data_IF_162016594673
#
_entry.id   IF_162016594673
#
_cell.length_a   1.000
_cell.length_b   1.000
_cell.length_c   1.000
_cell.angle_alpha   90.00
_cell.angle_beta   90.00
_cell.angle_gamma   90.00
#
_symmetry.space_group_name_H-M   'P 1'
#
loop_
_entity.id
_entity.type
_entity.pdbx_description
1 polymer ?
#
# COMPACT_ATOMS: atom_id res chain seq x y z
N UNK A 1 18.42 28.04 -27.41
CA UNK A 1 17.63 28.66 -26.54
C UNK A 1 18.40 29.04 -25.42
N UNK A 2 18.54 30.86 -25.84
CA UNK A 2 19.62 31.81 -24.38
C UNK A 2 18.63 31.71 -22.99
N UNK A 3 20.15 31.82 -22.64
CA UNK A 3 20.21 31.23 -21.18
C UNK A 3 18.58 31.88 -20.09
N UNK A 4 18.81 33.15 -20.45
CA UNK A 4 17.40 33.84 -19.95
C UNK A 4 16.14 33.25 -20.33
N UNK A 5 15.83 32.78 -21.79
CA UNK A 5 15.17 32.08 -21.67
C UNK A 5 14.30 30.15 -21.42
N UNK A 6 15.36 29.78 -20.92
CA UNK A 6 15.63 28.66 -20.44
C UNK A 6 15.28 29.21 -18.44
N UNK A 7 15.93 29.99 -18.41
CA UNK A 7 15.05 30.35 -16.59
C UNK A 7 13.91 30.68 -16.52
N UNK A 8 13.70 31.45 -17.55
CA UNK A 8 11.76 31.90 -17.26
C UNK A 8 11.28 30.67 -17.46
N UNK A 9 11.38 29.32 -18.34
CA UNK A 9 10.92 28.49 -18.78
C UNK A 9 10.74 27.50 -17.19
N UNK A 10 11.57 27.42 -16.37
CA UNK A 10 11.79 26.60 -15.40
C UNK A 10 11.25 27.77 -13.81
N UNK A 11 11.24 28.96 -13.89
CA UNK A 11 10.56 29.85 -13.07
C UNK A 11 9.08 29.31 -13.59
N UNK A 12 8.18 29.49 -14.66
CA UNK A 12 7.26 29.00 -14.88
C UNK A 12 6.70 28.08 -14.34
N UNK A 13 7.55 26.67 -14.67
CA UNK A 13 7.05 25.51 -14.28
C UNK A 13 6.80 25.32 -13.09
N UNK A 14 7.98 26.06 -12.20
CA UNK A 14 7.95 25.30 -10.73
C UNK A 14 6.70 26.77 -10.06
N UNK A 15 6.33 27.65 -10.53
CA UNK A 15 5.06 28.42 -10.07
C UNK A 15 3.75 27.36 -10.53
N UNK A 16 3.96 27.00 -11.39
CA UNK A 16 2.92 25.90 -12.05
C UNK A 16 2.47 24.86 -10.45
N UNK A 17 3.61 23.85 -10.44
CA UNK A 17 3.60 23.08 -9.60
C UNK A 17 2.95 23.87 -7.87
N UNK A 18 3.43 24.51 -7.53
CA UNK A 18 3.23 25.43 -6.60
C UNK A 18 2.00 25.97 -6.25
N UNK A 19 1.02 26.33 -7.65
CA UNK A 19 -0.11 26.47 -7.79
C UNK A 19 -0.90 25.20 -7.28
N UNK A 20 -0.69 24.16 -7.99
CA UNK A 20 -0.90 22.68 -7.98
C UNK A 20 -1.11 22.50 -6.19
N UNK A 21 0.21 22.24 -5.56
CA UNK A 21 0.30 21.80 -4.74
C UNK A 21 -0.37 23.20 -3.55
N UNK A 22 -0.59 24.20 -3.68
CA UNK A 22 -1.81 25.29 -2.56
C UNK A 22 -2.94 24.87 -2.76
N UNK A 23 -3.69 24.14 -4.30
CA UNK A 23 -5.06 23.57 -4.21
C UNK A 23 -4.97 22.48 -3.62
N UNK A 24 -4.17 21.52 -3.29
CA UNK A 24 -4.34 20.35 -2.85
C UNK A 24 -4.53 20.80 -1.28
N UNK A 25 -3.96 21.83 -0.75
CA UNK A 25 -3.53 22.24 0.86
C UNK A 25 -5.09 23.20 1.38
N UNK A 26 -5.60 23.37 0.00
CA UNK A 26 -6.82 24.35 0.41
C UNK A 26 -7.56 23.59 0.52
N UNK A 27 -7.59 22.49 0.05
CA UNK A 27 -8.82 21.30 0.23
C UNK A 27 -8.87 20.52 1.67
N UNK A 28 -7.35 20.68 2.56
CA UNK A 28 -6.92 19.88 3.51
C UNK A 28 -7.90 20.92 4.75
N UNK A 29 -7.90 22.00 4.30
CA UNK A 29 -8.49 23.11 5.25
C UNK A 29 -10.06 22.92 5.05
N UNK A 30 -10.80 22.24 3.90
CA UNK A 30 -11.56 21.89 3.74
C UNK A 30 -12.39 20.63 4.29
N UNK A 31 -11.80 19.71 4.52
CA UNK A 31 -11.90 18.24 4.62
C UNK A 31 -12.65 18.63 6.36
N UNK A 32 -13.61 17.98 6.28
CA UNK A 32 -14.76 18.11 7.14
C UNK A 32 -15.35 16.69 7.70
N UNK A 33 -16.50 16.57 8.69
CA UNK A 33 -17.51 15.75 8.68
C UNK A 33 -17.76 15.00 7.71
N UNK A 34 -18.27 15.70 6.41
CA UNK A 34 -18.94 15.36 5.60
C UNK A 34 -17.65 14.28 4.76
N UNK A 35 -16.70 14.44 4.50
CA UNK A 35 -15.52 13.12 4.31
C UNK A 35 -15.92 12.01 5.10
N UNK A 36 -15.95 11.45 6.38
CA UNK A 36 -15.91 10.84 7.07
C UNK A 36 -17.05 10.07 6.82
N UNK A 37 -18.18 11.13 6.62
CA UNK A 37 -19.81 10.26 6.49
C UNK A 37 -19.63 9.76 4.87
N UNK A 38 -18.72 10.29 4.14
CA UNK A 38 -18.63 10.20 2.68
C UNK A 38 -18.06 8.47 2.82
N UNK A 39 -17.07 8.21 3.52
CA UNK A 39 -16.42 6.97 4.13
C UNK A 39 -17.14 6.24 4.41
N UNK A 40 -17.71 6.50 5.27
CA UNK A 40 -18.75 5.63 6.43
C UNK A 40 -19.88 4.92 5.21
N UNK A 41 -20.62 6.04 4.54
CA UNK A 41 -21.53 5.50 3.13
C UNK A 41 -21.33 4.44 2.50
N UNK A 42 -19.89 4.86 1.95
CA UNK A 42 -19.37 3.51 0.88
C UNK A 42 -18.94 2.53 1.70
N UNK A 43 -18.48 2.32 2.73
CA UNK A 43 -18.15 1.19 3.79
C UNK A 43 -19.65 0.20 3.82
N UNK A 44 -20.80 0.90 4.10
CA UNK A 44 -22.00 0.70 4.50
C UNK A 44 -22.43 -0.22 3.08
N UNK A 45 -22.02 0.14 1.65
CA UNK A 45 -22.86 0.13 0.78
C UNK A 45 -22.48 -1.80 0.20
N UNK A 46 -23.66 -2.26 -0.09
CA UNK A 46 -22.91 -3.46 -0.55
C UNK A 46 -23.00 -3.99 -1.80
N UNK A 47 -22.76 -2.67 -2.98
CA UNK A 47 -22.77 -2.54 -4.06
C UNK A 47 -21.26 -1.83 -4.25
N UNK A 48 -20.90 -1.23 -5.64
CA UNK A 48 -19.77 -0.33 -5.52
C UNK A 48 -20.08 1.29 -5.82
N UNK A 49 -19.13 1.69 -5.92
CA UNK A 49 -18.96 3.20 -6.32
C UNK A 49 -18.87 3.36 -7.41
N UNK A 50 -19.99 3.94 -8.12
CA UNK A 50 -20.22 4.40 -9.30
C UNK A 50 -19.98 6.11 -9.52
N UNK A 51 -18.69 6.44 -10.01
CA UNK A 51 -18.12 7.03 -10.36
C UNK A 51 -18.45 7.99 -11.66
N UNK A 52 -18.84 9.14 -11.10
CA UNK A 52 -19.43 9.79 -12.74
C UNK A 52 -18.93 11.51 -13.32
N UNK A 53 -18.48 11.64 -13.99
CA UNK A 53 -18.23 12.94 -14.26
C UNK A 53 -17.89 13.25 -16.15
N UNK A 54 -17.67 14.40 -17.11
CA UNK A 54 -17.13 14.55 -18.10
C UNK A 54 -16.11 15.29 -18.52
N UNK A 55 -15.45 15.60 -19.10
CA UNK A 55 -14.20 16.40 -19.58
C UNK A 55 -12.73 15.41 -19.16
N UNK A 56 -12.29 16.74 -18.48
CA UNK A 56 -10.70 16.41 -17.52
C UNK A 56 -11.54 16.20 -16.06
N UNK A 57 -12.92 16.19 -15.83
CA UNK A 57 -13.49 15.31 -14.38
C UNK A 57 -13.78 14.39 -14.88
N UNK A 58 -14.10 13.85 -16.06
CA UNK A 58 -14.25 12.27 -16.24
C UNK A 58 -12.97 11.17 -16.42
N UNK A 59 -11.80 11.96 -16.92
CA UNK A 59 -10.20 11.26 -16.85
C UNK A 59 -9.98 10.99 -15.48
N UNK A 60 -10.29 11.83 -14.46
CA UNK A 60 -9.67 11.76 -13.44
C UNK A 60 -10.83 10.93 -12.42
N UNK A 61 -11.93 11.08 -12.46
CA UNK A 61 -13.05 10.09 -12.19
C UNK A 61 -12.43 8.48 -12.52
N UNK A 62 -12.04 8.30 -13.97
CA UNK A 62 -11.57 7.23 -14.17
C UNK A 62 -10.05 6.75 -13.48
N UNK A 63 -9.45 7.46 -13.15
CA UNK A 63 -8.25 7.58 -12.25
C UNK A 63 -7.98 6.97 -11.05
N UNK A 64 -9.90 7.67 -10.43
CA UNK A 64 -10.55 7.41 -9.19
C UNK A 64 -10.72 5.45 -8.59
N UNK A 65 -11.64 5.55 -10.00
CA UNK A 65 -12.18 3.92 -10.15
C UNK A 65 -11.13 3.01 -10.44
N UNK A 66 -10.03 3.18 -10.84
CA UNK A 66 -8.63 2.77 -10.35
C UNK A 66 -7.85 2.56 -9.58
N UNK A 67 -7.64 3.31 -8.65
CA UNK A 67 -7.24 3.46 -7.20
C UNK A 67 -8.37 2.68 -6.46
N UNK A 68 -9.94 2.79 -6.13
CA UNK A 68 -10.39 2.58 -5.71
C UNK A 68 -10.54 0.99 -5.94
N UNK A 69 -10.65 0.42 -7.50
CA UNK A 69 -10.53 -1.13 -7.78
C UNK A 69 -8.88 -1.74 -7.08
N UNK A 70 -7.93 -0.98 -7.20
CA UNK A 70 -6.59 -1.79 -6.88
C UNK A 70 -6.37 -1.63 -5.29
N UNK A 71 -7.28 -0.91 -4.52
CA UNK A 71 -7.02 -1.10 -3.12
C UNK A 71 -8.51 -1.49 -2.41
N UNK A 72 -9.14 -2.51 -3.06
CA UNK A 72 -10.37 -3.39 -2.21
C UNK A 72 -11.37 -2.40 -2.68
N UNK A 73 -11.86 -1.17 -3.12
CA UNK A 73 -13.11 -0.81 -3.25
C UNK A 73 -13.44 -1.13 -4.29
N UNK A 74 -14.89 -2.21 -4.48
CA UNK A 74 -15.07 -2.41 -5.95
C UNK A 74 -16.05 -0.82 -7.00
N UNK A 75 -15.79 -0.39 -7.81
CA UNK A 75 -16.10 0.77 -8.12
C UNK A 75 -16.01 0.78 -9.91
N UNK A 76 -16.83 1.74 -10.45
CA UNK A 76 -17.25 1.58 -11.90
C UNK A 76 -16.88 3.01 -12.03
N UNK A 77 -16.48 3.49 -13.67
CA UNK A 77 -17.13 4.66 -14.29
C UNK A 77 -18.15 4.78 -15.26
N UNK A 78 -19.13 5.68 -15.11
CA UNK A 78 -20.72 5.90 -15.61
C UNK A 78 -20.43 7.67 -16.33
N UNK A 79 -19.94 7.07 -17.67
CA UNK A 79 -20.16 8.11 -18.51
C UNK A 79 -21.64 8.71 -18.64
N UNK A 80 -21.37 10.35 -18.06
CA UNK A 80 -23.10 10.98 -18.01
C UNK A 80 -23.98 10.96 -19.51
N UNK A 81 -23.02 10.93 -20.36
CA UNK A 81 -23.75 10.54 -21.91
C UNK A 81 -24.64 9.54 -22.46
N UNK A 82 -23.79 7.92 -21.61
CA UNK A 82 -23.93 6.90 -21.94
C UNK A 82 -24.97 6.19 -20.85
N UNK A 83 -24.91 7.21 -19.73
CA UNK A 83 -26.27 7.20 -18.33
C UNK A 83 -27.26 7.46 -19.45
N UNK A 84 -27.34 8.43 -20.05
CA UNK A 84 -28.66 9.23 -20.47
C UNK A 84 -29.42 8.40 -21.44
N UNK A 85 -28.41 7.29 -22.04
CA UNK A 85 -28.55 6.01 -23.43
C UNK A 85 -28.98 4.73 -22.63
N UNK A 86 -28.57 4.52 -21.59
CA UNK A 86 -29.14 3.00 -21.40
C UNK A 86 -28.06 2.45 -20.02
N UNK A 87 -27.41 2.63 -20.13
CA UNK A 87 -26.30 2.84 -18.88
C UNK A 87 -26.44 2.92 -17.69
N UNK A 88 -27.64 3.75 -17.37
CA UNK A 88 -28.08 3.80 -16.31
C UNK A 88 -28.39 2.96 -15.33
N UNK A 89 -28.78 2.13 -16.53
CA UNK A 89 -29.45 0.33 -15.50
C UNK A 89 -28.21 -0.48 -15.15
N UNK A 90 -27.02 -0.02 -15.07
CA UNK A 90 -25.98 -0.67 -14.32
C UNK A 90 -26.07 0.06 -12.87
N UNK A 91 -27.09 0.98 -12.14
CA UNK A 91 -26.81 1.48 -11.25
C UNK A 91 -27.95 0.74 -10.25
N UNK A 92 -27.72 0.38 -8.90
CA UNK A 92 -28.91 -0.12 -8.10
C UNK A 92 -28.82 1.11 -7.42
N UNK A 93 -29.94 0.47 -6.22
CA UNK A 93 -29.61 1.19 -5.13
C UNK A 93 -28.65 1.02 -3.76
N UNK A 94 -28.18 -0.73 -3.56
CA UNK A 94 -26.73 -0.91 -3.40
C UNK A 94 -25.50 0.02 -3.68
N UNK A 95 -25.47 0.48 -4.66
CA UNK A 95 -24.35 1.41 -5.10
C UNK A 95 -24.40 2.48 -4.07
N UNK A 96 -23.18 3.23 -4.26
CA UNK A 96 -23.26 4.73 -3.81
C UNK A 96 -22.37 5.52 -5.39
N UNK A 97 -22.70 6.75 -5.54
CA UNK A 97 -22.88 7.28 -6.63
C UNK A 97 -21.66 8.52 -6.37
N UNK A 98 -20.28 8.70 -6.91
CA UNK A 98 -19.49 9.96 -6.89
C UNK A 98 -19.46 10.46 -7.85
N UNK A 99 -20.26 11.58 -7.93
CA UNK A 99 -20.36 12.79 -8.87
C UNK A 99 -19.09 14.08 -8.82
N UNK A 100 -18.66 13.98 -9.75
CA UNK A 100 -17.24 14.92 -10.13
C UNK A 100 -18.08 16.12 -11.13
N UNK A 101 -17.61 17.61 -10.65
CA UNK A 101 -18.05 18.83 -11.39
C UNK A 101 -18.08 19.70 -10.39
N UNK A 102 -16.53 20.51 -10.79
CA UNK A 102 -15.83 21.57 -10.54
C UNK A 102 -16.89 22.85 -10.16
N UNK A 103 -17.95 22.61 -11.12
CA UNK A 103 -18.97 23.78 -11.27
C UNK A 103 -20.14 23.26 -10.33
N UNK A 104 -20.27 22.09 -10.69
CA UNK A 104 -21.54 21.72 -9.97
C UNK A 104 -22.70 21.96 -10.62
N UNK A 105 -22.09 22.38 -12.17
CA UNK A 105 -23.70 22.91 -12.91
C UNK A 105 -23.80 22.18 -14.41
N UNK A 106 -22.74 21.03 -14.14
CA UNK A 106 -22.38 20.78 -15.49
C UNK A 106 -23.69 19.64 -16.04
N UNK A 107 -24.55 19.94 -17.29
CA UNK A 107 -25.94 20.37 -17.72
C UNK A 107 -26.17 18.07 -17.92
N UNK A 108 -25.16 17.69 -18.15
CA UNK A 108 -24.87 16.25 -18.69
C UNK A 108 -24.81 15.48 -17.24
N UNK A 109 -24.70 16.31 -16.14
CA UNK A 109 -24.56 15.97 -14.71
C UNK A 109 -26.00 15.75 -14.26
N UNK A 110 -26.07 17.02 -14.11
CA UNK A 110 -27.22 17.11 -13.73
C UNK A 110 -28.59 17.24 -13.97
N UNK A 111 -29.01 16.66 -15.37
CA UNK A 111 -29.89 15.94 -15.86
C UNK A 111 -29.85 14.70 -15.53
N UNK A 112 -29.01 13.96 -15.19
CA UNK A 112 -29.19 12.58 -14.24
C UNK A 112 -29.51 12.60 -12.83
N UNK A 113 -29.33 13.66 -12.01
CA UNK A 113 -29.73 13.95 -10.71
C UNK A 113 -31.10 13.13 -10.23
N UNK A 114 -32.28 13.75 -11.24
CA UNK A 114 -33.65 13.06 -10.63
C UNK A 114 -34.10 11.20 -10.65
N UNK A 115 -33.36 10.96 -12.08
CA UNK A 115 -32.44 9.43 -12.01
C UNK A 115 -32.17 8.84 -11.16
N UNK A 116 -31.16 9.73 -10.58
CA UNK A 116 -30.04 9.12 -9.26
C UNK A 116 -30.91 8.98 -8.43
N UNK A 117 -31.77 9.97 -8.07
CA UNK A 117 -32.66 10.22 -6.53
C UNK A 117 -33.63 8.99 -6.68
N UNK A 118 -34.13 8.52 -8.15
CA UNK A 118 -34.96 7.43 -8.18
C UNK A 118 -34.52 6.38 -7.93
N UNK A 119 -33.60 5.98 -7.91
CA UNK A 119 -32.94 4.65 -8.20
C UNK A 119 -32.33 4.58 -6.47
N UNK A 120 -32.67 5.29 -5.68
CA UNK A 120 -32.31 5.49 -4.66
C UNK A 120 -30.81 5.41 -3.98
N UNK A 121 -29.68 5.07 -4.62
CA UNK A 121 -28.39 5.23 -4.33
C UNK A 121 -27.88 6.33 -3.75
N UNK A 122 -27.39 6.55 -2.15
CA UNK A 122 -26.66 7.76 -2.21
C UNK A 122 -25.66 8.68 -3.34
N UNK A 123 -25.78 10.16 -2.98
CA UNK A 123 -25.33 10.53 -4.05
C UNK A 123 -24.28 11.75 -3.38
N UNK A 124 -22.96 11.45 -3.40
CA UNK A 124 -21.81 12.71 -3.00
C UNK A 124 -21.50 13.20 -4.16
N UNK A 125 -21.24 14.26 -3.96
CA UNK A 125 -20.45 15.24 -4.87
C UNK A 125 -19.36 15.83 -4.27
N UNK A 126 -18.17 15.45 -5.54
CA UNK A 126 -16.88 16.59 -5.72
C UNK A 126 -17.22 18.21 -6.74
N UNK A 127 -17.61 19.11 -5.79
CA UNK A 127 -17.49 20.16 -6.41
C UNK A 127 -16.87 21.39 -5.67
N UNK A 128 -16.66 22.27 -6.49
CA UNK A 128 -16.30 23.76 -5.46
C UNK A 128 -17.12 24.35 -5.01
N UNK A 129 -18.53 24.16 -5.42
CA UNK A 129 -19.18 25.11 -5.22
C UNK A 129 -20.54 24.13 -4.38
N UNK A 130 -20.96 23.95 -2.70
CA UNK A 130 -21.66 23.17 -2.19
C UNK A 130 -23.52 23.83 -2.58
N UNK A 131 -23.43 25.01 -2.89
CA UNK A 131 -24.78 25.96 -3.32
C UNK A 131 -25.03 25.36 -5.03
N UNK A 132 -24.53 24.52 -5.94
CA UNK A 132 -24.56 24.39 -7.23
C UNK A 132 -25.82 23.40 -6.97
N UNK A 133 -26.57 23.17 -8.31
CA UNK A 133 -27.61 22.05 -8.73
C UNK A 133 -27.13 20.70 -8.01
N UNK A 134 -25.83 20.30 -8.41
CA UNK A 134 -24.89 18.83 -7.95
C UNK A 134 -24.82 19.42 -6.45
N UNK A 135 -24.56 20.14 -6.12
CA UNK A 135 -24.44 20.06 -4.39
C UNK A 135 -25.32 20.61 -3.38
N UNK A 136 -26.76 21.09 -4.05
CA UNK A 136 -27.95 20.93 -3.23
C UNK A 136 -28.63 20.00 -3.29
N UNK A 137 -28.71 18.97 -4.20
CA UNK A 137 -29.32 17.47 -4.57
C UNK A 137 -28.16 16.35 -4.08
N UNK A 138 -27.32 16.21 -3.75
CA UNK A 138 -26.50 15.68 -3.01
C UNK A 138 -26.15 15.39 -2.07
N UNK A 139 -26.65 13.75 -1.35
CA UNK A 139 -26.71 13.57 -0.04
C UNK A 139 -25.38 13.84 0.89
N UNK A 140 -24.00 13.98 0.17
CA UNK A 140 -23.01 14.82 0.63
C UNK A 140 -22.08 15.13 -0.46
N UNK A 141 -21.65 16.62 0.17
CA UNK A 141 -20.60 17.33 -0.59
C UNK A 141 -19.24 17.51 -0.16
N UNK A 142 -18.11 16.92 -0.53
CA UNK A 142 -17.12 17.45 -0.61
C UNK A 142 -16.61 18.70 -1.34
N UNK A 143 -15.97 19.77 -0.71
CA UNK A 143 -15.89 20.35 -1.48
C UNK A 143 -13.85 20.60 -2.05
N UNK A 144 -14.04 20.46 -3.08
CA UNK A 144 -12.89 20.14 -3.51
C UNK A 144 -12.30 21.31 -4.45
N UNK A 145 -12.94 22.55 -4.20
CA UNK A 145 -12.81 23.88 -4.82
C UNK A 145 -10.72 24.43 -4.93
N UNK A 146 -10.35 25.23 -5.85
CA UNK A 146 -9.45 25.56 -5.54
C UNK A 146 -9.87 27.46 -5.19
N UNK A 147 -8.28 28.07 -5.19
CA UNK A 147 -8.53 29.77 -5.43
C UNK A 147 -8.06 29.30 -6.56
N UNK A 148 -7.33 29.46 -7.32
CA UNK A 148 -7.36 29.55 -9.32
C UNK A 148 -6.66 28.65 -9.72
N UNK A 149 -6.97 28.59 -11.05
CA UNK A 149 -5.74 27.61 -11.42
C UNK A 149 -4.21 28.15 -12.05
N UNK A 150 -3.33 27.11 -12.79
CA UNK A 150 -2.05 27.23 -12.67
C UNK A 150 -2.20 27.66 -14.19
N UNK A 151 -3.50 27.55 -14.89
CA UNK A 151 -3.25 28.19 -16.28
C UNK A 151 -3.42 29.77 -16.65
N UNK A 152 -2.40 30.19 -17.21
CA UNK A 152 -2.32 31.58 -17.40
C UNK A 152 -3.48 32.75 -17.96
N UNK A 153 -4.68 31.73 -18.70
CA UNK A 153 -6.13 31.92 -19.15
C UNK A 153 -7.07 31.82 -17.74
N UNK A 154 -6.86 31.28 -16.64
CA UNK A 154 -7.96 30.38 -16.13
C UNK A 154 -8.88 29.38 -16.61
N UNK A 155 -8.29 28.97 -17.84
CA UNK A 155 -9.49 28.22 -18.29
C UNK A 155 -9.54 26.78 -18.37
N UNK A 156 -8.06 26.23 -18.34
CA UNK A 156 -7.83 25.09 -18.16
C UNK A 156 -7.73 24.68 -16.91
N UNK A 157 -8.37 23.64 -16.83
CA UNK A 157 -8.71 22.73 -15.50
C UNK A 157 -6.92 22.44 -15.04
N UNK A 158 -6.26 22.89 -14.08
CA UNK A 158 -4.98 22.26 -13.68
C UNK A 158 -5.16 21.65 -12.03
N UNK A 159 -4.75 23.13 -11.29
CA UNK A 159 -5.20 22.62 -9.59
C UNK A 159 -6.23 22.41 -9.49
N UNK A 160 -7.59 22.63 -9.83
CA UNK A 160 -8.85 22.11 -9.47
C UNK A 160 -8.80 20.29 -9.99
N UNK A 161 -8.03 19.81 -11.13
CA UNK A 161 -7.86 18.73 -11.17
C UNK A 161 -6.87 17.77 -10.59
N UNK A 162 -5.88 18.39 -10.06
CA UNK A 162 -4.90 17.78 -9.17
C UNK A 162 -5.70 17.46 -7.73
N UNK A 163 -6.17 18.59 -7.15
CA UNK A 163 -6.78 18.50 -5.89
C UNK A 163 -8.21 17.34 -5.86
N UNK A 164 -8.80 17.69 -6.96
CA UNK A 164 -10.21 16.57 -7.29
C UNK A 164 -9.31 14.97 -6.83
N UNK A 165 -7.98 14.96 -8.01
CA UNK A 165 -7.44 13.45 -8.00
C UNK A 165 -6.85 13.08 -6.24
N UNK A 166 -6.27 14.29 -6.00
CA UNK A 166 -5.40 13.48 -4.37
C UNK A 166 -6.85 13.74 -3.44
N UNK A 167 -7.73 14.06 -3.86
CA UNK A 167 -9.62 13.93 -2.59
C UNK A 167 -9.45 12.61 -2.79
N UNK A 168 -9.75 12.02 -4.04
CA UNK A 168 -10.30 10.66 -4.49
C UNK A 168 -9.30 9.51 -3.89
N UNK A 169 -7.52 10.01 -4.01
CA UNK A 169 -6.97 9.30 -3.11
C UNK A 169 -7.00 9.16 -2.09
N UNK A 170 -7.16 10.11 -1.19
CA UNK A 170 -7.25 10.11 0.21
C UNK A 170 -8.43 9.13 0.06
N UNK A 171 -9.70 9.52 -0.20
CA UNK A 171 -10.60 8.48 0.30
C UNK A 171 -10.35 6.82 -0.08
N UNK A 172 -9.57 7.01 -1.21
CA UNK A 172 -9.54 5.32 -1.34
C UNK A 172 -8.33 4.79 -0.02
N UNK A 173 -7.41 5.56 0.17
CA UNK A 173 -6.43 5.35 1.17
C UNK A 173 -7.60 4.92 2.47
N UNK A 174 -8.17 6.04 2.82
CA UNK A 174 -8.92 5.77 4.04
C UNK A 174 -9.32 4.74 3.68
N UNK A 175 -10.64 4.47 2.99
CA UNK A 175 -11.90 3.24 2.49
C UNK A 175 -10.34 1.63 3.00
N UNK A 176 -9.07 1.89 2.16
CA UNK A 176 -8.22 0.53 2.14
C UNK A 176 -8.28 0.12 3.76
N UNK A 177 -7.63 1.46 4.58
CA UNK A 177 -7.62 1.46 5.95
C UNK A 177 -8.84 1.07 6.69
N UNK A 178 -9.48 1.28 6.39
CA UNK A 178 -10.64 0.99 7.37
C UNK A 178 -11.46 -0.59 6.76
N UNK A 179 -11.02 -0.70 5.70
CA UNK A 179 -11.32 -2.64 5.20
C UNK A 179 -10.05 -3.28 5.72
N UNK A 180 -9.12 -2.80 6.55
CA UNK A 180 -7.85 -3.41 6.67
C UNK A 180 -7.22 -4.21 5.55
N UNK A 181 -7.04 -3.95 4.29
CA UNK A 181 -7.03 -4.55 3.33
C UNK A 181 -5.19 -4.87 3.59
N UNK A 182 -4.68 -5.84 3.42
CA UNK A 182 -3.69 -6.45 3.25
C UNK A 182 -2.72 -6.76 2.30
N UNK A 183 -1.44 -6.91 2.52
CA UNK A 183 -0.32 -7.03 0.88
C UNK A 183 -0.78 -7.95 0.31
N UNK A 184 -1.36 -9.08 0.96
CA UNK A 184 -2.14 -10.46 0.12
C UNK A 184 -3.10 -10.27 -0.78
N UNK A 185 -4.34 -9.31 -0.23
CA UNK A 185 -5.50 -8.58 -0.82
C UNK A 185 -5.29 -8.60 -2.11
N UNK A 186 -3.56 -7.12 -1.86
CA UNK A 186 -2.95 -6.41 -3.19
C UNK A 186 -2.66 -7.49 -4.07
N UNK A 187 -1.93 -8.22 -3.92
CA UNK A 187 -1.41 -9.50 -4.78
C UNK A 187 -3.07 -10.39 -5.31
N UNK A 188 -3.58 -10.19 -4.54
CA UNK A 188 -4.88 -11.15 -5.65
C UNK A 188 -5.46 -9.88 -7.17
N UNK A 189 -5.35 -8.88 -5.99
CA UNK A 189 -5.59 -7.87 -7.16
C UNK A 189 -4.65 -7.34 -8.77
N UNK A 190 -3.44 -7.74 -8.00
CA UNK A 190 -2.63 -7.46 -9.09
C UNK A 190 -1.84 -8.57 -9.69
N UNK A 191 -2.10 -9.71 -9.98
CA UNK A 191 -1.13 -11.25 -10.72
C UNK A 191 -0.29 -10.94 -11.48
N UNK A 192 -0.22 -10.18 -12.43
CA UNK A 192 0.19 -9.30 -13.48
C UNK A 192 1.67 -8.58 -13.40
N UNK A 193 1.30 -7.87 -12.13
CA UNK A 193 2.26 -6.83 -11.92
C UNK A 193 3.27 -7.02 -11.45
N UNK A 194 4.54 -6.39 -11.67
CA UNK A 194 5.71 -6.47 -10.51
C UNK A 194 5.22 -6.72 -9.10
N UNK A 195 4.84 -5.70 -8.42
CA UNK A 195 4.21 -5.51 -7.31
C UNK A 195 3.47 -6.58 -6.82
N UNK A 196 3.02 -7.56 -7.38
CA UNK A 196 2.28 -8.89 -7.40
C UNK A 196 2.90 -10.13 -7.10
N UNK A 197 4.10 -9.76 -8.48
CA UNK A 197 5.26 -11.17 -8.12
C UNK A 197 5.85 -10.86 -7.28
N UNK A 198 6.75 -9.48 -6.65
CA UNK A 198 7.74 -9.31 -5.28
C UNK A 198 6.75 -9.82 -4.25
N UNK A 199 5.22 -9.82 -3.67
CA UNK A 199 4.55 -10.31 -3.34
C UNK A 199 4.58 -11.23 -3.01
N UNK A 200 4.61 -12.41 -4.31
CA UNK A 200 4.43 -14.17 -4.12
C UNK A 200 5.21 -14.49 -4.17
N UNK A 201 7.16 -13.76 -3.89
CA UNK A 201 8.48 -14.55 -3.69
C UNK A 201 7.96 -15.37 -2.16
N UNK A 202 7.73 -16.69 -1.97
CA UNK A 202 7.92 -17.30 -0.82
C UNK A 202 9.93 -17.08 -0.14
N UNK A 203 10.52 -17.21 1.33
CA UNK A 203 11.38 -17.31 1.60
C UNK A 203 12.33 -18.88 1.45
N UNK A 204 11.31 -19.80 1.14
CA UNK A 204 12.05 -21.05 0.20
C UNK A 204 13.01 -20.55 -0.64
N UNK A 205 13.02 -19.78 -1.57
CA UNK A 205 13.40 -19.46 -2.79
C UNK A 205 14.94 -18.45 -2.58
N UNK A 206 14.98 -18.34 -1.51
CA UNK A 206 16.10 -17.32 -1.15
C UNK A 206 16.82 -17.55 0.33
N UNK A 207 16.11 -18.69 0.82
CA UNK A 207 16.54 -18.74 1.99
C UNK A 207 18.20 -19.93 1.89
N UNK A 208 18.83 -20.07 2.76
CA UNK A 208 20.29 -20.95 2.40
C UNK A 208 19.74 -22.28 3.37
N UNK A 209 20.13 -23.53 2.73
CA UNK A 209 19.70 -24.95 2.89
C UNK A 209 19.76 -24.96 4.41
N UNK A 210 19.30 -26.16 5.12
CA UNK A 210 19.66 -26.20 6.20
C UNK A 210 21.04 -27.01 6.45
N UNK A 211 21.52 -27.61 4.87
CA UNK A 211 22.33 -29.14 4.89
C UNK A 211 23.83 -27.70 4.73
N UNK A 212 23.42 -26.35 4.52
CA UNK A 212 24.90 -25.61 3.97
C UNK A 212 24.71 -24.62 5.11
N UNK A 213 24.22 -24.62 6.55
CA UNK A 213 24.50 -24.01 8.21
C UNK A 213 24.96 -24.95 8.70
N UNK A 214 25.95 -24.27 9.55
CA UNK A 214 26.71 -25.27 10.55
C UNK A 214 25.75 -25.23 11.18
N UNK A 215 25.08 -26.70 11.59
CA UNK A 215 24.64 -26.89 12.64
C UNK A 215 25.09 -28.33 13.91
N UNK A 216 24.80 -27.61 15.17
CA UNK A 216 25.03 -28.56 16.65
C UNK A 216 24.19 -28.83 17.46
N UNK A 217 24.16 -30.03 18.04
CA UNK A 217 23.41 -30.52 18.80
C UNK A 217 23.54 -30.40 20.01
N UNK A 218 22.09 -30.51 21.38
CA UNK A 218 22.41 -30.03 22.09
C UNK A 218 23.40 -30.40 23.85
N UNK A 219 24.06 -31.75 23.37
CA UNK A 219 24.60 -32.27 23.89
C UNK A 219 26.30 -31.65 23.45
N UNK A 220 26.53 -31.61 22.75
CA UNK A 220 27.65 -30.66 22.46
C UNK A 220 28.38 -29.76 23.34
N UNK A 221 29.77 -29.92 23.37
CA UNK A 221 30.28 -29.00 24.56
C UNK A 221 31.03 -27.75 23.85
N UNK A 222 30.84 -26.58 24.75
CA UNK A 222 31.74 -25.67 23.86
C UNK A 222 32.88 -25.19 23.42
N UNK A 223 33.87 -25.91 24.10
CA UNK A 223 35.37 -26.40 23.80
C UNK A 223 34.99 -26.91 22.37
N UNK A 224 34.36 -27.45 21.79
CA UNK A 224 33.90 -28.29 20.73
C UNK A 224 33.09 -28.19 19.55
N UNK A 225 32.85 -26.60 19.89
CA UNK A 225 32.22 -25.47 18.84
C UNK A 225 32.92 -23.96 18.75
N UNK A 226 34.12 -24.00 19.82
CA UNK A 226 34.53 -22.62 19.59
C UNK A 226 35.98 -22.86 18.35
N UNK A 227 36.16 -23.65 18.11
CA UNK A 227 36.83 -23.68 16.51
C UNK A 227 36.18 -23.86 15.10
N UNK A 228 34.73 -23.62 15.68
CA UNK A 228 34.00 -23.77 14.25
C UNK A 228 33.24 -22.65 14.50
N UNK A 229 33.35 -21.09 15.29
CA UNK A 229 32.90 -19.75 15.27
C UNK A 229 33.80 -19.10 14.78
N UNK A 230 33.80 -18.73 13.86
CA UNK A 230 34.56 -17.38 12.91
C UNK A 230 33.38 -16.58 12.98
N UNK A 231 34.28 -15.06 12.70
CA UNK A 231 33.89 -14.06 13.47
C UNK A 231 32.22 -13.61 13.00
N UNK A 232 31.89 -14.35 11.73
CA UNK A 232 30.63 -14.07 11.55
C UNK A 232 29.98 -14.98 10.94
N UNK A 233 30.09 -16.32 11.51
CA UNK A 233 28.94 -17.56 12.06
C UNK A 233 28.17 -17.82 12.80
N UNK A 234 26.95 -18.09 12.47
CA UNK A 234 25.88 -18.10 13.75
C UNK A 234 25.80 -20.08 13.16
N UNK A 235 25.84 -20.76 14.58
CA UNK A 235 25.93 -22.31 14.65
C UNK A 235 24.26 -22.21 14.98
N UNK A 236 23.62 -23.64 14.17
CA UNK A 236 22.61 -23.19 14.74
C UNK A 236 21.77 -24.39 15.22
N UNK A 237 21.42 -24.27 16.38
CA UNK A 237 21.09 -25.27 17.22
C UNK A 237 19.78 -26.23 16.89
N UNK A 238 20.15 -27.18 16.75
CA UNK A 238 19.01 -28.38 16.42
C UNK A 238 18.92 -29.70 16.95
N UNK A 239 18.02 -30.12 17.17
CA UNK A 239 17.32 -31.68 17.67
C UNK A 239 16.51 -31.87 17.31
N UNK A 240 16.30 -33.47 17.08
CA UNK A 240 15.33 -34.36 16.53
C UNK A 240 15.03 -33.57 15.10
N UNK A 241 16.01 -32.56 14.52
CA UNK A 241 15.34 -32.04 13.09
C UNK A 241 14.48 -30.66 13.21
N UNK A 242 14.41 -30.36 15.14
CA UNK A 242 13.74 -29.07 15.04
C UNK A 242 14.62 -28.27 15.84
N UNK A 243 14.65 -26.76 14.64
CA UNK A 243 15.58 -25.48 15.14
C UNK A 243 14.96 -25.48 17.10
N UNK A 244 16.03 -25.38 17.76
CA UNK A 244 16.07 -25.21 19.10
C UNK A 244 16.36 -23.48 19.78
N UNK A 245 17.05 -22.87 18.45
CA UNK A 245 17.55 -21.71 18.10
C UNK A 245 19.46 -21.36 17.96
N UNK A 246 19.77 -20.57 18.31
CA UNK A 246 21.47 -19.91 18.11
C UNK A 246 22.24 -19.46 18.79
N UNK A 247 23.40 -20.14 18.23
CA UNK A 247 24.90 -19.31 18.96
C UNK A 247 25.66 -18.51 18.06
N UNK A 248 25.74 -17.58 18.58
CA UNK A 248 26.81 -16.39 17.61
C UNK A 248 27.64 -15.44 18.52
N UNK A 249 28.41 -14.85 18.14
CA UNK A 249 29.61 -14.19 18.56
C UNK A 249 28.73 -13.16 19.87
N UNK A 250 27.83 -12.55 19.79
CA UNK A 250 27.11 -12.20 21.09
C UNK A 250 26.64 -12.98 22.35
N UNK A 251 26.20 -14.27 21.65
CA UNK A 251 26.16 -15.07 23.20
C UNK A 251 27.42 -15.85 23.57
N UNK A 252 28.27 -16.10 22.87
CA UNK A 252 29.83 -16.44 23.11
C UNK A 252 30.29 -15.33 24.02
N UNK A 253 30.33 -14.24 23.27
CA UNK A 253 31.12 -12.80 24.51
C UNK A 253 30.52 -12.52 25.57
N UNK A 254 28.99 -12.95 25.87
CA UNK A 254 28.59 -12.73 27.11
C UNK A 254 29.08 -14.15 28.03
N UNK A 255 29.43 -15.06 27.30
CA UNK A 255 29.61 -16.49 28.28
C UNK A 255 31.41 -16.08 28.83
N UNK A 256 32.42 -15.01 28.05
CA UNK A 256 33.63 -15.56 28.46
C UNK A 256 33.93 -14.32 29.91
N UNK A 257 32.66 -13.68 30.19
CA UNK A 257 33.00 -12.81 31.25
C UNK A 257 33.07 -13.86 32.86
N UNK A 258 32.55 -14.84 32.42
CA UNK A 258 33.00 -15.84 33.67
C UNK A 258 33.60 -16.86 33.40
N UNK A 259 35.03 -17.10 34.40
CA UNK A 259 35.91 -18.09 34.08
C UNK A 259 35.24 -19.75 34.32
N UNK A 260 35.91 -20.68 33.91
CA UNK A 260 35.42 -22.30 33.56
C UNK A 260 34.23 -22.47 32.87
N UNK A 261 34.21 -22.99 31.77
CA UNK A 261 33.15 -23.03 31.11
C UNK A 261 32.99 -23.36 29.68
N UNK A 262 34.50 -24.23 29.02
CA UNK A 262 34.89 -25.03 28.05
C UNK A 262 33.75 -26.41 28.14
N UNK A 263 33.77 -26.40 29.29
CA UNK A 263 32.66 -28.30 29.45
C UNK A 263 31.19 -27.62 29.23
N UNK A 264 30.90 -26.44 29.89
CA UNK A 264 29.22 -26.41 29.36
C UNK A 264 28.82 -26.61 28.10
N UNK A 265 27.28 -27.26 27.75
CA UNK A 265 26.75 -28.50 26.99
C UNK A 265 26.16 -26.83 25.95
N UNK A 266 25.49 -26.82 24.76
CA UNK A 266 25.08 -26.37 24.24
C UNK A 266 23.68 -25.90 24.27
N UNK A 267 23.13 -26.91 25.04
CA UNK A 267 21.96 -26.92 25.84
C UNK A 267 21.49 -25.24 26.68
N UNK A 268 22.70 -25.55 27.31
CA UNK A 268 22.95 -24.10 28.34
C UNK A 268 23.01 -22.77 27.80
N UNK A 269 23.52 -22.79 26.79
CA UNK A 269 24.41 -21.82 26.20
C UNK A 269 23.31 -20.85 24.69
N UNK A 270 22.71 -20.97 23.92
CA UNK A 270 21.67 -21.36 22.81
C UNK A 270 20.92 -19.98 23.36
N UNK A 271 20.52 -19.03 22.40
CA UNK A 271 19.40 -17.99 22.44
C UNK A 271 18.08 -18.69 21.69
N UNK A 272 17.15 -18.26 21.59
CA UNK A 272 16.05 -18.56 20.77
C UNK A 272 16.21 -17.48 19.60
N UNK A 273 15.54 -17.69 18.99
CA UNK A 273 14.95 -17.31 17.41
C UNK A 273 14.33 -16.97 16.77
N UNK A 274 13.58 -16.21 15.67
CA UNK A 274 12.07 -16.32 15.14
C UNK A 274 12.16 -16.90 14.23
N UNK A 275 11.15 -17.62 14.04
CA UNK A 275 11.04 -18.98 13.24
C UNK A 275 9.88 -18.27 12.10
N UNK A 276 9.95 -19.02 10.90
CA UNK A 276 8.81 -18.66 9.97
C UNK A 276 8.35 -20.05 9.21
N UNK A 277 7.34 -20.21 8.47
CA UNK A 277 7.50 -21.71 7.47
C UNK A 277 7.76 -21.00 6.63
N UNK A 278 8.72 -21.94 5.63
CA UNK A 278 8.68 -21.93 4.03
C UNK A 278 8.13 -21.14 3.24
N UNK A 279 6.63 -21.44 3.34
CA UNK A 279 5.98 -20.75 2.56
C UNK A 279 5.68 -19.01 2.60
N UNK A 280 6.32 -18.37 4.09
CA UNK A 280 5.66 -17.08 4.37
C UNK A 280 6.27 -16.63 2.81
N UNK A 281 5.88 -15.39 2.84
CA UNK A 281 6.12 -14.21 1.73
C UNK A 281 7.60 -13.36 1.98
N UNK A 282 8.28 -13.32 1.28
CA UNK A 282 9.30 -12.46 1.41
C UNK A 282 9.17 -10.95 1.77
N UNK A 283 7.70 -10.38 1.73
CA UNK A 283 7.43 -8.91 2.62
C UNK A 283 6.91 -9.37 3.71
N UNK A 284 6.39 -10.50 4.08
CA UNK A 284 5.98 -10.82 5.88
C UNK A 284 7.19 -10.87 6.27
N UNK A 285 8.35 -11.57 5.81
CA UNK A 285 9.43 -11.96 6.58
C UNK A 285 10.46 -10.57 7.00
N UNK A 286 10.40 -9.88 5.67
CA UNK A 286 10.71 -8.73 5.89
C UNK A 286 10.15 -7.47 7.14
N UNK A 287 8.94 -7.66 7.22
CA UNK A 287 8.32 -7.11 8.18
C UNK A 287 8.53 -7.76 9.30
N UNK A 288 8.50 -8.93 10.07
CA UNK A 288 8.82 -9.53 11.49
C UNK A 288 9.99 -9.07 10.91
N UNK A 289 11.02 -9.20 9.95
CA UNK A 289 12.69 -8.63 10.50
C UNK A 289 12.41 -7.21 11.44
N UNK A 290 11.65 -6.12 10.66
CA UNK A 290 11.79 -5.24 10.79
C UNK A 290 11.31 -4.94 12.26
N UNK A 291 10.26 -5.36 12.32
CA UNK A 291 9.40 -5.05 13.58
C UNK A 291 10.03 -5.49 15.04
N UNK A 292 10.65 -6.66 15.04
CA UNK A 292 11.92 -7.11 15.77
C UNK A 292 12.95 -6.56 15.79
N UNK A 293 13.70 -6.12 14.84
CA UNK A 293 14.74 -5.66 14.44
C UNK A 293 15.77 -6.82 14.59
N UNK A 294 15.49 -7.63 13.68
CA UNK A 294 16.09 -8.88 13.83
C UNK A 294 16.64 -8.95 11.97
N UNK A 295 18.12 -9.55 12.31
CA UNK A 295 19.24 -9.45 10.82
C UNK A 295 18.72 -10.98 10.26
N UNK A 296 18.07 -12.40 10.56
CA UNK A 296 18.03 -13.36 10.83
C UNK A 296 16.79 -14.36 10.75
N UNK A 297 15.97 -15.44 10.55
CA UNK A 297 15.17 -15.70 10.87
C UNK A 297 15.40 -17.18 10.44
N UNK A 298 14.69 -18.26 11.41
CA UNK A 298 15.03 -19.42 11.43
C UNK A 298 13.79 -20.21 10.11
N UNK A 299 13.47 -21.15 9.39
CA UNK A 299 12.50 -21.56 8.24
C UNK A 299 12.86 -22.88 8.53
N UNK A 300 11.20 -23.28 8.56
CA UNK A 300 10.86 -24.76 9.26
C UNK A 300 9.55 -25.17 7.79
N UNK A 301 9.73 -26.58 7.88
CA UNK A 301 8.58 -27.06 6.91
C UNK A 301 7.58 -26.91 7.82
N UNK A 302 6.23 -27.27 7.10
CA UNK A 302 4.86 -27.38 7.40
C UNK A 302 4.99 -28.99 8.63
N UNK A 303 6.03 -29.71 8.85
CA UNK A 303 5.94 -29.96 10.10
C UNK A 303 6.77 -29.72 11.46
N UNK A 304 7.27 -28.59 11.44
CA UNK A 304 7.71 -27.71 12.39
C UNK A 304 9.95 -28.07 11.68
N UNK A 305 9.68 -28.85 11.06
CA UNK A 305 11.18 -29.40 11.15
C UNK A 305 12.45 -28.09 10.20
N UNK A 306 13.33 -27.86 10.64
CA UNK A 306 14.38 -27.16 10.41
C UNK A 306 14.89 -27.42 8.78
N UNK A 307 14.54 -26.58 8.24
CA UNK A 307 14.99 -26.91 6.49
C UNK A 307 15.82 -25.13 6.32
N UNK A 308 16.00 -24.32 6.73
CA UNK A 308 17.06 -23.77 6.69
C UNK A 308 16.76 -22.13 7.27
N UNK A 309 17.13 -21.01 6.23
CA UNK A 309 17.24 -19.75 7.20
C UNK A 309 17.34 -18.62 6.42
N UNK A 310 17.22 -17.28 6.23
CA UNK A 310 16.87 -16.21 5.70
C UNK A 310 17.94 -14.86 6.47
N UNK A 311 18.29 -14.53 5.41
CA UNK A 311 18.84 -13.18 6.25
C UNK A 311 18.80 -11.84 5.42
N UNK A 312 18.55 -10.77 6.35
CA UNK A 312 18.03 -9.52 5.91
C UNK A 312 18.92 -8.85 4.58
N UNK A 313 20.92 -9.00 4.56
CA UNK A 313 21.12 -8.90 3.93
C UNK A 313 20.83 -9.43 2.62
N UNK A 314 20.55 -10.78 2.27
CA UNK A 314 20.43 -11.29 1.03
C UNK A 314 19.00 -11.26 0.48
N UNK A 315 17.74 -11.13 1.13
CA UNK A 315 16.70 -10.45 1.03
C UNK A 315 16.69 -9.67 0.37
N UNK A 316 17.34 -8.64 1.21
CA UNK A 316 17.44 -7.07 0.39
C UNK A 316 18.10 -6.99 -0.83
N UNK A 317 19.41 -7.61 -0.95
CA UNK A 317 19.90 -8.00 -2.03
C UNK A 317 19.65 -8.43 -3.45
N UNK A 318 19.08 -9.42 -3.16
CA UNK A 318 18.31 -10.51 -4.46
C UNK A 318 17.00 -9.59 -4.38
N UNK A 319 15.99 -9.02 -3.90
CA UNK A 319 14.95 -7.92 -4.18
C UNK A 319 15.91 -7.24 -5.43
N UNK A 320 16.79 -6.30 -4.58
CA UNK A 320 17.14 -4.99 -5.78
C UNK A 320 17.97 -5.92 -6.91
N UNK A 321 18.63 -7.45 -7.03
CA UNK A 321 19.35 -7.47 -8.13
C UNK A 321 18.03 -8.21 -9.46
N UNK A 322 17.00 -8.37 -8.88
CA UNK A 322 15.65 -8.57 -9.89
C UNK A 322 15.34 -7.40 -10.76
N UNK A 323 15.44 -5.95 -10.08
CA UNK A 323 15.40 -4.98 -10.76
C UNK A 323 16.26 -4.58 -11.93
N UNK A 324 17.07 -5.21 -12.81
CA UNK A 324 18.40 -5.20 -13.05
C UNK A 324 18.17 -6.03 -14.52
N UNK A 325 17.49 -7.23 -14.45
CA UNK A 325 17.16 -8.54 -15.15
C UNK A 325 16.45 -8.47 -15.83
N UNK A 326 15.37 -7.17 -16.03
CA UNK A 326 14.27 -7.25 -16.77
C UNK A 326 14.18 -5.88 -17.35
#
# INVERSE_FOLDING_TARGET
>A
MGPNKVSHILKRAKEVLQIEAEGILGVVDKLGPDFAEAVKTILKAEGRVIVTGIGKSGIIGRKIVATLNSTGTPALFLHPVEAMHGDLGMVTKKDVILAISNSGETGEITILIPSFKRLGAPLIAFTENPDSTLGRHSDIVINTGVKREACPLGLAPTASTTAVLATGDALAVVLLEQRQFTPDDFRRFHPGGYLGKKLSWEVKKFMHSSQELPQVGLKTKLGDILPKISENQILWVVSRKCLQGIIDAKTIVKLFIKKDRLEMYVKDLFRPIEIINSHTSVSEALDIMRDKELDVLGVVDEKGYFVGAVFLKDLLKKATFSFLQE
#
